data_IF_729346824211
#
_entry.id   IF_729346824211
#
_cell.length_a   1.000
_cell.length_b   1.000
_cell.length_c   1.000
_cell.angle_alpha   90.00
_cell.angle_beta   90.00
_cell.angle_gamma   90.00
#
_symmetry.space_group_name_H-M   'P 1'
#
loop_
_entity.id
_entity.type
_entity.pdbx_description
1 polymer ?
#
# COMPACT_ATOMS: atom_id res chain seq x y z
N UNK A 1 -7.98 -0.01 -12.99
CA UNK A 1 -8.65 0.42 -11.76
C UNK A 1 -7.77 -0.44 -10.68
N UNK A 2 -7.77 0.75 -9.63
CA UNK A 2 -7.34 0.50 -8.35
C UNK A 2 -7.89 -0.50 -7.58
N UNK A 3 -7.49 -1.52 -6.66
CA UNK A 3 -8.23 -2.56 -5.59
C UNK A 3 -7.59 -1.93 -4.25
N UNK A 4 -7.86 -2.95 -3.19
CA UNK A 4 -7.39 -2.72 -2.36
C UNK A 4 -6.31 -3.39 -1.81
N UNK A 5 -5.16 -2.99 -1.37
CA UNK A 5 -4.13 -3.70 -1.53
C UNK A 5 -4.03 -3.96 0.24
N UNK A 6 -3.69 -5.28 0.90
CA UNK A 6 -3.26 -4.93 2.13
C UNK A 6 -1.56 -5.30 2.25
N UNK A 7 -1.04 -4.68 2.68
CA UNK A 7 0.58 -4.47 2.50
C UNK A 7 1.10 -5.50 4.11
N UNK A 8 2.11 -5.83 4.01
CA UNK A 8 2.85 -6.63 5.11
C UNK A 8 4.47 -5.94 4.99
N UNK A 9 5.14 -5.92 6.16
CA UNK A 9 6.53 -5.72 6.34
C UNK A 9 7.33 -7.27 6.38
N UNK A 10 7.81 -6.94 5.73
CA UNK A 10 8.99 -8.91 6.22
C UNK A 10 10.54 -7.73 6.53
N UNK A 11 11.18 -8.94 7.37
CA UNK A 11 12.54 -8.53 7.49
C UNK A 11 12.99 -9.47 6.47
N UNK A 12 12.61 -10.11 5.73
CA UNK A 12 13.17 -11.14 4.68
C UNK A 12 12.11 -11.54 3.85
N UNK A 13 12.33 -10.77 2.93
CA UNK A 13 11.04 -10.55 1.41
C UNK A 13 10.94 -11.88 0.98
N UNK A 14 12.00 -13.03 0.53
CA UNK A 14 11.97 -14.49 0.17
C UNK A 14 11.38 -15.21 1.17
N UNK A 15 11.57 -14.97 2.49
CA UNK A 15 10.81 -15.84 3.63
C UNK A 15 9.46 -15.22 3.71
N UNK A 16 9.18 -14.34 3.54
CA UNK A 16 7.25 -13.72 3.42
C UNK A 16 7.43 -14.23 2.20
N UNK A 17 7.52 -13.59 1.34
CA UNK A 17 6.89 -14.47 -0.16
C UNK A 17 6.17 -15.74 -0.18
N UNK A 18 7.16 -17.00 0.37
CA UNK A 18 7.11 -17.87 0.20
C UNK A 18 6.09 -18.40 1.36
N UNK A 19 5.90 -17.47 2.60
CA UNK A 19 4.90 -17.81 3.40
C UNK A 19 3.47 -17.88 2.81
N UNK A 20 3.27 -16.24 2.09
CA UNK A 20 1.88 -15.52 1.54
C UNK A 20 1.90 -16.52 0.70
N UNK A 21 2.58 -16.60 -0.42
CA UNK A 21 1.99 -17.46 -1.71
C UNK A 21 1.77 -18.81 -1.46
N UNK A 22 2.40 -19.63 -0.56
CA UNK A 22 1.87 -21.09 -0.08
C UNK A 22 0.03 -20.80 0.78
N UNK A 23 0.28 -19.67 1.72
CA UNK A 23 -0.73 -19.84 2.45
C UNK A 23 -2.07 -19.27 1.29
N UNK A 24 -1.93 -18.61 0.56
CA UNK A 24 -3.01 -17.57 -0.15
C UNK A 24 -3.00 -18.34 -1.36
N UNK A 25 -2.01 -19.04 -2.40
CA UNK A 25 -2.01 -19.71 -3.56
C UNK A 25 -1.95 -18.69 -4.50
N UNK A 26 -1.11 -17.81 -4.22
CA UNK A 26 -0.83 -15.96 -4.82
C UNK A 26 0.44 -16.23 -5.35
N UNK A 27 0.85 -14.95 -6.55
CA UNK A 27 2.32 -14.98 -7.12
C UNK A 27 2.64 -13.26 -6.52
N UNK A 28 3.76 -13.43 -5.73
CA UNK A 28 4.37 -12.12 -5.46
C UNK A 28 5.55 -11.88 -6.18
N UNK A 29 5.29 -10.90 -7.13
CA UNK A 29 6.47 -10.73 -8.02
C UNK A 29 6.73 -9.40 -7.60
N UNK A 30 8.20 -8.73 -8.02
CA UNK A 30 8.64 -7.27 -7.60
C UNK A 30 8.00 -6.49 -8.16
N UNK A 31 7.98 -4.86 -7.70
CA UNK A 31 7.37 -4.39 -8.19
C UNK A 31 8.15 -3.33 -9.53
N UNK A 32 7.06 -2.82 -10.17
CA UNK A 32 7.51 -2.15 -11.29
C UNK A 32 7.52 -0.67 -10.63
N UNK A 33 9.05 0.28 -11.25
CA UNK A 33 9.42 1.18 -10.24
C UNK A 33 8.42 2.53 -9.56
N UNK A 34 7.00 2.83 -10.90
CA UNK A 34 6.05 3.53 -9.83
C UNK A 34 5.41 2.59 -9.12
N UNK A 35 5.40 1.70 -8.42
CA UNK A 35 4.58 1.25 -7.36
C UNK A 35 5.52 1.13 -6.02
N UNK A 36 6.48 1.23 -5.99
CA UNK A 36 7.20 1.45 -4.91
C UNK A 36 8.19 0.53 -4.84
N UNK A 37 9.20 0.31 -3.93
CA UNK A 37 9.98 -1.28 -3.57
C UNK A 37 8.87 -2.05 -2.92
N UNK A 38 9.36 -3.46 -3.06
CA UNK A 38 9.21 -4.35 -2.50
C UNK A 38 8.03 -5.85 -3.59
N UNK A 39 7.28 -6.27 -3.10
CA UNK A 39 6.83 -8.00 -3.93
C UNK A 39 5.13 -7.41 -3.74
N UNK A 40 4.54 -7.28 -4.69
CA UNK A 40 3.23 -7.37 -5.20
C UNK A 40 2.27 -8.88 -5.76
N UNK A 41 1.00 -8.91 -5.46
CA UNK A 41 0.28 -9.55 -6.45
C UNK A 41 0.11 -8.79 -7.41
N UNK A 42 0.00 -9.56 -8.63
CA UNK A 42 -0.38 -8.60 -10.35
C UNK A 42 -1.50 -9.02 -10.59
N UNK A 43 -2.12 -9.95 -10.52
CA UNK A 43 -3.28 -10.66 -11.05
C UNK A 43 -4.66 -10.01 -10.02
N UNK A 44 -6.11 -10.16 -10.31
CA UNK A 44 -7.22 -10.41 -9.37
C UNK A 44 -6.96 -11.09 -8.54
N UNK A 45 -8.18 -10.69 -7.23
CA UNK A 45 -8.21 -11.54 -6.64
C UNK A 45 -7.58 -10.69 -5.15
N UNK A 46 -6.78 -11.23 -4.32
CA UNK A 46 -6.63 -10.66 -3.28
C UNK A 46 -5.15 -9.73 -3.07
N UNK A 47 -5.46 -8.64 -3.18
CA UNK A 47 -3.86 -7.87 -3.73
C UNK A 47 -3.30 -7.63 -1.94
N UNK A 48 -2.27 -8.33 -2.44
CA UNK A 48 -1.06 -8.52 -1.22
C UNK A 48 0.15 -7.79 -1.91
N UNK A 49 0.80 -6.99 -0.81
CA UNK A 49 2.18 -6.51 -1.17
C UNK A 49 3.22 -6.83 0.14
N UNK A 50 4.30 -6.68 -0.21
CA UNK A 50 5.47 -7.03 1.42
C UNK A 50 6.14 -5.93 0.97
N UNK A 51 6.30 -5.70 1.78
CA UNK A 51 7.72 -4.37 2.16
C UNK A 51 8.77 -4.70 3.47
N UNK A 52 9.88 -4.51 2.45
CA UNK A 52 11.14 -4.68 3.75
C UNK A 52 10.56 -3.36 5.32
N UNK A 53 10.63 -4.50 6.50
CA UNK A 53 10.74 -3.68 7.49
C UNK A 53 11.66 -2.60 7.84
N UNK A 54 11.01 -1.61 8.44
CA UNK A 54 12.32 -0.74 8.25
C UNK A 54 11.42 0.36 9.38
N UNK A 55 12.38 1.96 9.13
CA UNK A 55 11.99 3.22 10.72
C UNK A 55 11.15 3.64 9.73
N UNK A 56 10.60 4.17 8.66
CA UNK A 56 9.66 4.51 8.46
C UNK A 56 8.60 4.46 8.57
N UNK A 57 7.59 5.49 8.51
CA UNK A 57 6.37 5.40 8.41
C UNK A 57 5.35 4.48 8.06
N UNK A 58 4.61 3.36 8.33
CA UNK A 58 3.87 2.65 7.75
C UNK A 58 5.00 1.12 8.05
N UNK A 59 6.53 1.28 8.01
CA UNK A 59 7.00 0.18 7.24
C UNK A 59 7.19 -0.73 8.49
N UNK A 60 6.72 -0.74 9.71
CA UNK A 60 6.36 -1.64 10.69
C UNK A 60 5.09 -2.22 10.60
N UNK A 61 4.59 -1.53 10.11
CA UNK A 61 2.64 -2.22 10.31
C UNK A 61 2.79 -2.94 8.86
N UNK A 62 1.29 -3.81 8.98
CA UNK A 62 0.32 -3.92 8.14
C UNK A 62 -0.52 -2.86 7.84
N UNK A 63 -0.68 -2.57 6.53
CA UNK A 63 -1.68 -1.49 6.09
C UNK A 63 -2.43 -1.73 5.01
N UNK A 64 -3.71 -1.80 5.00
CA UNK A 64 -4.67 -1.63 4.34
C UNK A 64 -4.61 -0.10 2.86
N UNK A 65 -4.30 -0.21 1.82
CA UNK A 65 -4.18 0.89 0.64
C UNK A 65 -5.44 1.00 0.47
N UNK A 66 -6.08 1.82 0.76
CA UNK A 66 -7.47 1.99 -0.16
C UNK A 66 -7.39 2.97 -1.65
N UNK A 67 -7.96 2.79 -2.17
CA UNK A 67 -7.79 3.34 -3.83
C UNK A 67 -8.60 4.90 -3.86
N UNK A 68 -8.05 5.63 -4.70
CA UNK A 68 -8.80 7.27 -4.31
C UNK A 68 -8.45 7.22 -5.85
N UNK A 69 -9.77 8.28 -6.42
CA UNK A 69 -9.31 9.05 -7.88
C UNK A 69 -8.45 10.01 -7.44
N UNK A 70 -8.60 10.66 -7.22
CA UNK A 70 -7.39 12.03 -6.65
C UNK A 70 -6.95 11.91 -5.52
N UNK A 71 -5.87 11.81 -5.27
CA UNK A 71 -4.70 11.39 -3.73
C UNK A 71 -5.07 12.93 -2.98
N UNK A 72 -4.46 13.77 -3.83
CA UNK A 72 -4.53 15.22 -3.34
C UNK A 72 -5.54 15.42 -2.67
N UNK A 73 -6.88 15.52 -3.21
CA UNK A 73 -8.05 16.02 -2.37
C UNK A 73 -8.19 15.27 -1.67
N UNK A 74 -8.34 13.80 -1.28
CA UNK A 74 -8.46 12.80 -0.26
C UNK A 74 -7.36 13.15 0.65
N UNK A 75 -6.16 13.81 0.91
CA UNK A 75 -5.31 14.16 1.73
C UNK A 75 -6.15 15.45 2.33
N UNK A 76 -6.30 16.42 1.84
CA UNK A 76 -7.22 17.32 2.45
C UNK A 76 -8.63 16.98 3.38
N UNK A 77 -9.31 15.67 2.65
CA UNK A 77 -10.28 15.34 3.45
C UNK A 77 -10.10 14.61 4.64
N UNK A 78 -8.76 13.53 4.39
CA UNK A 78 -8.36 13.22 5.70
C UNK A 78 -8.20 14.48 7.18
N UNK A 79 -7.50 15.30 6.52
CA UNK A 79 -7.23 16.36 8.13
C UNK A 79 -8.74 16.64 8.15
N UNK A 80 -9.77 17.43 7.36
CA UNK A 80 -10.69 17.56 7.43
C UNK A 80 -11.85 17.17 8.05
N UNK A 81 -11.58 15.67 8.36
CA UNK A 81 -12.98 14.37 9.07
C UNK A 81 -12.07 14.26 10.72
N UNK A 82 -10.63 14.75 10.45
CA UNK A 82 -9.97 14.56 11.92
C UNK A 82 -8.87 13.60 12.15
N UNK A 83 -8.25 13.50 10.32
CA UNK A 83 -7.20 12.59 10.95
C UNK A 83 -6.05 12.99 10.19
N UNK A 84 -4.73 12.59 10.32
CA UNK A 84 -3.56 13.11 9.86
C UNK A 84 -2.66 12.36 8.61
N UNK A 85 -2.21 13.13 7.95
CA UNK A 85 -1.89 12.59 6.96
C UNK A 85 -0.18 12.65 7.63
N UNK A 86 0.62 11.23 7.67
CA UNK A 86 1.55 11.22 8.15
C UNK A 86 2.77 11.34 7.20
N UNK A 87 2.45 10.72 6.29
CA UNK A 87 3.43 10.62 4.96
C UNK A 87 3.36 10.85 3.84
N UNK A 88 2.61 12.07 3.28
CA UNK A 88 2.18 12.47 2.17
C UNK A 88 3.29 12.39 1.06
N UNK A 89 2.40 11.70 -0.18
CA UNK A 89 3.06 11.61 -1.39
C UNK A 89 2.17 11.67 -2.95
N UNK A 90 2.79 11.84 -4.16
CA UNK A 90 2.53 12.13 -4.83
C UNK A 90 1.19 10.64 -5.34
N UNK A 91 1.51 9.65 -5.18
CA UNK A 91 0.76 8.01 -5.39
C UNK A 91 0.63 7.73 -4.49
N UNK A 92 1.07 7.34 -3.45
CA UNK A 92 1.05 7.11 -2.41
C UNK A 92 1.02 7.63 -1.02
N UNK A 93 0.10 7.55 0.05
CA UNK A 93 0.17 8.17 1.27
C UNK A 93 -0.13 7.34 2.37
N UNK A 94 0.69 7.57 3.50
CA UNK A 94 0.42 7.09 4.64
C UNK A 94 -0.40 7.69 5.96
N UNK A 95 -1.55 7.61 6.18
CA UNK A 95 -2.47 8.25 7.04
C UNK A 95 -2.84 7.20 8.73
N UNK A 96 -3.27 8.68 9.25
CA UNK A 96 -4.37 7.89 10.89
C UNK A 96 -5.52 8.61 10.56
N UNK A 97 -6.51 7.31 10.79
CA UNK A 97 -7.96 8.14 11.06
C UNK A 97 -8.21 8.84 11.80
N UNK A 98 -9.53 9.01 12.47
CA UNK A 98 -9.70 9.93 13.44
C UNK A 98 -9.55 9.26 14.79
N UNK A 99 -9.20 7.73 14.40
CA UNK A 99 -8.89 6.96 16.20
C UNK A 99 -7.69 6.72 16.17
N UNK A 100 -7.00 7.24 15.08
CA UNK A 100 -5.32 7.19 15.37
C UNK A 100 -4.97 5.60 14.69
N UNK A 101 -5.96 5.23 14.24
CA UNK A 101 -5.54 3.55 13.18
C UNK A 101 -4.84 4.19 11.95
N UNK A 102 -4.01 3.21 11.97
CA UNK A 102 -2.67 3.66 10.39
C UNK A 102 -3.39 3.49 9.07
N UNK A 103 -3.08 3.92 8.14
CA UNK A 103 -3.86 3.56 6.54
C UNK A 103 -3.58 4.06 5.32
N UNK A 104 -2.91 3.39 4.41
CA UNK A 104 -2.32 3.83 3.11
C UNK A 104 -3.77 4.85 2.02
N UNK A 105 -3.39 5.97 1.84
CA UNK A 105 -3.92 6.08 0.46
C UNK A 105 -3.44 5.47 -0.83
N UNK A 106 -3.82 5.45 -1.91
CA UNK A 106 -3.56 5.30 -3.46
C UNK A 106 -4.30 5.67 -4.28
N UNK A 107 -3.46 6.83 -4.68
CA UNK A 107 -4.15 7.07 -6.47
C UNK A 107 -4.06 6.44 -7.50
N UNK A 108 -4.31 7.02 -8.64
CA UNK A 108 -4.43 6.28 -10.00
C UNK A 108 -3.22 6.03 -10.23
N UNK A 109 -2.84 4.98 -11.00
CA UNK A 109 -1.20 4.70 -11.61
C UNK A 109 -0.88 5.60 -12.75
N UNK A 110 -0.07 5.76 -13.01
CA UNK A 110 0.71 6.50 -14.12
C UNK A 110 0.24 6.33 -15.51
N UNK A 111 0.03 7.28 -16.37
CA UNK A 111 -0.94 7.19 -17.40
C UNK A 111 -0.33 6.04 -18.48
N UNK A 112 -1.44 5.01 -18.87
CA UNK A 112 -0.28 4.03 -19.51
C UNK A 112 -0.49 3.17 -18.98
N UNK A 113 -0.69 2.95 -17.41
CA UNK A 113 -0.38 1.79 -16.94
C UNK A 113 -1.78 1.26 -16.25
N UNK A 114 -2.28 0.13 -16.61
CA UNK A 114 -3.32 -0.65 -15.80
C UNK A 114 -3.67 -0.80 -14.80
N UNK A 115 -4.85 0.08 -14.19
CA UNK A 115 -4.86 0.33 -12.73
C UNK A 115 -4.82 -0.77 -11.84
#
# INVERSE_FOLDING_TARGET
>A
MSRLLIEFPADDLDRGRRFWQGLLDITLAERRPQQGEGLQTEHAGAAVGLHQRGSGPGDRFSLPYLPVADLQAALQQVVELGGEVVHPGERWAICRDSEGAPFGLAGPLMPGRPG
#
